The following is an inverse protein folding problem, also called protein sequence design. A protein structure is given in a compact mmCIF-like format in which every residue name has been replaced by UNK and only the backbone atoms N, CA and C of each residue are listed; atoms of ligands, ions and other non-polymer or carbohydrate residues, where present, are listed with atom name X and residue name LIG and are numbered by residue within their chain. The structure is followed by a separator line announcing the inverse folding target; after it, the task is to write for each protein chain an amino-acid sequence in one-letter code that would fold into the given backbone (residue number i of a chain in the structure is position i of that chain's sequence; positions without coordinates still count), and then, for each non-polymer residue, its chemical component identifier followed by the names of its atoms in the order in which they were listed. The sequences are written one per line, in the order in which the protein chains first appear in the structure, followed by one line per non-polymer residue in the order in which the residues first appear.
data_IF_858070939085
#
_entry.id   IF_858070939085
#
_cell.length_a   1.000
_cell.length_b   1.000
_cell.length_c   1.000
_cell.angle_alpha   90.00
_cell.angle_beta   90.00
_cell.angle_gamma   90.00
#
_symmetry.space_group_name_H-M   'P 1'
#
loop_
_entity.id
_entity.type
_entity.pdbx_description
1 polymer ?
#
# COMPACT_ATOMS: atom_id res chain seq x y z
N UNK A 1 55.84 82.99 -15.65
CA UNK A 1 55.00 84.29 -15.26
C UNK A 1 54.15 84.47 -15.55
N UNK A 2 52.97 85.13 -15.03
CA UNK A 2 52.76 84.94 -13.56
C UNK A 2 51.49 85.61 -13.22
N UNK A 3 50.34 84.89 -13.05
CA UNK A 3 48.72 84.96 -13.41
C UNK A 3 48.02 86.41 -12.53
N UNK A 4 47.42 86.82 -13.66
CA UNK A 4 46.61 87.95 -13.17
C UNK A 4 45.06 86.81 -13.79
N UNK A 5 43.64 87.14 -13.37
CA UNK A 5 42.84 88.05 -12.81
C UNK A 5 41.43 87.66 -12.35
N UNK A 6 41.28 87.44 -11.05
CA UNK A 6 39.73 87.66 -10.10
C UNK A 6 38.60 86.82 -11.03
N UNK A 7 37.91 86.09 -10.18
CA UNK A 7 36.41 85.72 -10.88
C UNK A 7 35.13 87.22 -10.31
N UNK A 8 34.33 86.88 -11.13
CA UNK A 8 32.89 88.01 -10.94
C UNK A 8 31.60 87.60 -10.47
N UNK A 9 30.83 87.91 -9.29
CA UNK A 9 30.14 87.26 -8.75
C UNK A 9 28.80 87.65 -9.54
N UNK A 10 27.78 87.35 -9.43
CA UNK A 10 26.59 87.97 -8.43
C UNK A 10 25.36 87.28 -8.30
N UNK A 11 24.74 87.44 -6.79
CA UNK A 11 23.61 87.72 -6.32
C UNK A 11 22.73 86.51 -6.29
N UNK A 12 21.76 86.33 -4.86
CA UNK A 12 21.03 85.65 -4.52
C UNK A 12 19.15 86.51 -4.96
N UNK A 13 18.44 85.19 -5.10
CA UNK A 13 17.01 85.58 -4.45
C UNK A 13 16.19 84.38 -4.53
N UNK A 14 15.73 83.31 -3.52
CA UNK A 14 14.32 83.30 -2.98
C UNK A 14 13.83 82.33 -3.86
N UNK A 15 13.27 81.20 -3.30
CA UNK A 15 12.23 80.21 -3.24
C UNK A 15 12.13 79.04 -2.54
N UNK A 16 10.88 79.60 -1.20
CA UNK A 16 10.22 78.45 -1.01
C UNK A 16 10.38 77.01 -0.81
N UNK A 17 10.58 76.97 1.06
CA UNK A 17 10.60 75.71 1.35
C UNK A 17 9.23 75.23 1.33
N UNK A 18 8.68 74.60 0.38
CA UNK A 18 7.41 73.13 0.52
C UNK A 18 7.62 72.57 1.31
N UNK A 19 6.48 72.44 2.83
CA UNK A 19 6.44 71.42 3.26
C UNK A 19 5.76 70.35 2.34
N UNK A 20 6.77 69.10 2.46
CA UNK A 20 6.35 67.49 2.14
C UNK A 20 4.92 66.92 3.18
N UNK A 21 4.36 66.42 2.32
CA UNK A 21 2.72 66.56 3.25
C UNK A 21 3.44 64.64 4.38
N UNK A 22 2.62 64.84 5.26
CA UNK A 22 2.77 63.92 5.88
C UNK A 22 2.31 62.24 5.84
N UNK A 23 3.19 61.15 5.78
CA UNK A 23 3.05 59.83 5.77
C UNK A 23 1.84 58.90 5.05
N UNK A 24 2.23 59.01 3.86
CA UNK A 24 1.00 58.41 3.04
C UNK A 24 0.81 56.84 4.16
N UNK A 25 -0.09 56.89 4.97
CA UNK A 25 -0.80 55.26 5.37
C UNK A 25 -0.44 54.49 4.71
N UNK A 26 -0.09 52.75 5.63
CA UNK A 26 0.15 51.84 4.84
C UNK A 26 -0.85 51.60 4.18
N UNK A 27 -0.80 51.02 2.53
CA UNK A 27 -2.55 50.80 1.93
C UNK A 27 -3.24 49.98 2.86
N UNK A 28 -4.38 50.35 2.76
CA UNK A 28 -5.15 49.55 3.37
C UNK A 28 -4.94 48.31 3.38
N UNK A 29 -4.82 47.62 4.64
CA UNK A 29 -4.75 46.20 4.78
C UNK A 29 -6.21 45.72 4.61
N UNK A 30 -5.54 44.78 3.53
CA UNK A 30 -6.80 44.39 2.52
C UNK A 30 -7.68 43.55 3.56
N UNK A 31 -9.47 43.38 3.72
CA UNK A 31 -9.82 42.86 4.95
C UNK A 31 -9.73 41.31 5.09
N UNK A 32 -9.33 40.76 3.56
CA UNK A 32 -8.45 39.79 4.36
C UNK A 32 -7.73 39.08 4.86
N UNK A 33 -6.77 40.26 5.08
CA UNK A 33 -5.19 40.13 6.14
C UNK A 33 -5.79 40.10 7.65
N UNK A 34 -7.13 41.08 7.75
CA UNK A 34 -7.24 41.58 9.18
C UNK A 34 -7.95 40.31 9.38
N UNK A 35 -8.11 39.22 9.30
CA UNK A 35 -9.10 37.67 9.44
C UNK A 35 -8.47 37.34 10.59
N UNK A 36 -9.22 37.08 11.75
CA UNK A 36 -8.60 35.47 12.01
C UNK A 36 -7.91 34.43 11.39
N UNK A 37 -7.04 33.77 12.38
CA UNK A 37 -6.05 32.88 11.06
C UNK A 37 -7.02 31.33 11.24
N UNK A 38 -8.42 31.05 12.37
CA UNK A 38 -9.10 30.37 11.56
C UNK A 38 -9.94 30.12 10.35
N UNK A 39 -10.53 31.67 10.07
CA UNK A 39 -11.52 32.43 8.97
C UNK A 39 -10.52 31.81 7.90
N UNK A 40 -9.30 32.15 8.12
CA UNK A 40 -8.00 31.67 6.74
C UNK A 40 -7.82 30.76 6.47
N UNK A 41 -8.14 30.13 7.27
CA UNK A 41 -7.99 28.46 7.43
C UNK A 41 -9.10 28.21 6.39
N UNK A 42 -10.52 28.20 7.38
CA UNK A 42 -11.49 27.75 6.07
C UNK A 42 -11.47 28.43 4.76
N UNK A 43 -11.00 29.35 4.61
CA UNK A 43 -11.15 30.22 3.61
C UNK A 43 -10.25 29.35 2.09
N UNK A 44 -9.33 29.08 3.20
CA UNK A 44 -7.95 28.20 2.00
C UNK A 44 -8.38 26.97 2.09
N UNK A 45 -9.14 26.47 2.82
CA UNK A 45 -9.56 24.82 2.39
C UNK A 45 -10.64 24.69 1.46
N UNK A 46 -11.19 25.83 0.73
CA UNK A 46 -11.87 26.07 -0.45
C UNK A 46 -10.72 25.70 -1.67
N UNK A 47 -9.80 26.11 -1.93
CA UNK A 47 -8.51 26.36 -2.80
C UNK A 47 -8.20 24.91 -3.17
N UNK A 48 -7.75 24.80 -4.41
CA UNK A 48 -7.13 23.28 -4.93
C UNK A 48 -5.14 23.70 -4.68
N UNK A 49 -4.72 22.52 -4.83
CA UNK A 49 -3.33 22.56 -4.78
C UNK A 49 -2.53 23.40 -5.79
N UNK A 50 -3.18 23.90 -6.66
CA UNK A 50 -2.66 25.31 -7.19
C UNK A 50 -3.15 26.31 -6.63
N UNK A 51 -3.38 26.85 -6.70
CA UNK A 51 -4.31 28.03 -5.63
C UNK A 51 -3.36 28.02 -4.55
N UNK A 52 -3.29 26.90 -3.72
CA UNK A 52 -1.90 26.92 -2.03
C UNK A 52 -1.09 27.53 -2.68
N UNK A 53 -0.05 26.65 -3.86
CA UNK A 53 0.63 26.82 -3.92
C UNK A 53 1.22 28.55 -4.62
N UNK A 54 -0.32 28.78 -5.01
CA UNK A 54 0.10 30.42 -5.61
C UNK A 54 0.36 31.16 -4.71
N UNK A 55 -0.89 31.11 -3.78
CA UNK A 55 -1.33 31.42 -2.38
C UNK A 55 0.32 31.66 -1.43
N UNK A 56 1.32 30.34 -1.47
CA UNK A 56 2.29 30.55 -0.57
C UNK A 56 3.34 31.17 -1.19
N UNK A 57 3.50 31.97 -2.46
CA UNK A 57 4.46 32.60 -2.98
C UNK A 57 3.94 34.17 -2.80
N UNK A 58 2.75 34.26 -2.13
CA UNK A 58 2.23 36.02 -1.79
C UNK A 58 2.98 36.72 -1.19
N UNK A 59 3.33 36.24 0.15
CA UNK A 59 4.05 36.43 1.43
C UNK A 59 4.53 35.24 2.46
N UNK A 60 5.41 35.91 2.89
CA UNK A 60 5.77 34.76 4.59
C UNK A 60 4.83 34.31 4.77
N UNK A 61 3.51 35.49 5.81
CA UNK A 61 3.00 34.73 6.67
C UNK A 61 2.00 33.28 5.55
N UNK A 62 1.25 33.99 4.42
CA UNK A 62 0.44 33.14 3.41
C UNK A 62 1.41 32.20 2.96
N UNK A 63 3.01 31.90 3.14
CA UNK A 63 3.62 30.57 3.16
C UNK A 63 3.60 29.36 4.15
N UNK A 64 3.45 30.20 5.35
CA UNK A 64 3.62 29.33 6.38
C UNK A 64 2.08 28.83 6.73
N UNK A 65 0.70 29.29 6.77
CA UNK A 65 -0.65 28.99 6.38
C UNK A 65 -0.52 27.94 5.38
N UNK A 66 -0.20 28.25 4.24
CA UNK A 66 0.04 27.05 3.07
C UNK A 66 0.83 26.09 3.42
N UNK A 67 1.15 26.20 4.32
CA UNK A 67 2.50 24.89 5.10
C UNK A 67 1.57 23.79 5.80
N UNK A 68 0.50 24.54 6.54
CA UNK A 68 -0.14 23.59 7.55
C UNK A 68 -0.61 22.40 7.07
N UNK A 69 -1.09 21.60 7.71
CA UNK A 69 -1.13 19.91 7.23
C UNK A 69 -2.64 20.00 7.11
N UNK A 70 -3.76 20.67 8.35
CA UNK A 70 -5.01 21.00 7.67
C UNK A 70 -5.73 21.49 6.74
N UNK A 71 -4.87 22.38 6.22
CA UNK A 71 -5.18 22.43 4.89
C UNK A 71 -5.52 21.72 3.70
N UNK A 72 -4.65 20.50 3.88
CA UNK A 72 -4.07 19.52 2.96
C UNK A 72 -4.63 18.10 3.41
N UNK A 73 -5.56 18.02 4.55
CA UNK A 73 -6.06 16.83 4.66
C UNK A 73 -7.17 16.48 4.14
N UNK A 74 -7.94 17.61 3.72
CA UNK A 74 -9.07 17.51 3.08
C UNK A 74 -8.70 17.11 1.27
N UNK A 75 -7.91 17.65 0.47
CA UNK A 75 -6.77 16.83 -0.48
C UNK A 75 -6.27 16.16 -0.36
N UNK A 76 -5.71 15.68 0.35
CA UNK A 76 -4.94 14.24 0.79
C UNK A 76 -6.14 12.78 0.81
N UNK A 77 -7.21 13.17 1.09
CA UNK A 77 -8.38 12.31 1.39
C UNK A 77 -8.95 11.46 0.05
N UNK A 78 -8.59 12.63 -0.80
CA UNK A 78 -8.72 12.45 -1.95
C UNK A 78 -7.41 11.73 -3.08
N UNK A 79 -6.02 12.04 -2.76
CA UNK A 79 -5.04 11.57 -3.27
C UNK A 79 -4.97 10.36 -2.89
N UNK A 80 -4.41 9.42 -3.76
CA UNK A 80 -3.71 8.35 -4.07
C UNK A 80 -2.81 8.17 -2.71
N UNK A 81 -2.84 7.14 -2.33
CA UNK A 81 -1.86 6.38 -1.53
C UNK A 81 -1.24 7.67 -0.60
N UNK A 82 -2.32 8.60 0.03
CA UNK A 82 -1.56 9.37 0.54
C UNK A 82 -1.25 8.73 2.41
N UNK A 83 -1.87 8.15 2.49
CA UNK A 83 -1.62 7.30 3.93
C UNK A 83 -3.05 7.71 4.66
N UNK A 84 -4.30 8.32 3.99
CA UNK A 84 -5.16 8.11 4.42
C UNK A 84 -6.25 6.90 4.26
N UNK A 85 -7.10 6.59 4.73
CA UNK A 85 -7.83 5.37 4.64
C UNK A 85 -8.97 6.28 4.11
N UNK A 86 -10.07 5.33 3.84
CA UNK A 86 -11.39 5.27 3.62
C UNK A 86 -12.57 5.93 5.16
N UNK A 87 -12.28 5.65 5.85
CA UNK A 87 -12.56 6.22 7.08
C UNK A 87 -11.54 7.49 7.16
N UNK A 88 -10.79 8.00 6.96
CA UNK A 88 -10.10 8.85 7.31
C UNK A 88 -8.81 8.36 8.41
N UNK A 89 -8.51 7.51 8.76
CA UNK A 89 -7.03 7.09 9.67
C UNK A 89 -6.15 7.72 9.00
N UNK A 90 -4.80 8.12 9.72
CA UNK A 90 -3.59 8.28 9.33
C UNK A 90 -2.61 7.13 9.41
N UNK A 91 -2.09 6.56 8.53
CA UNK A 91 -1.62 5.89 8.67
C UNK A 91 0.42 5.86 8.45
N UNK A 92 0.47 7.80 8.52
CA UNK A 92 1.70 7.92 8.20
C UNK A 92 1.95 9.53 8.86
N UNK A 93 1.52 9.41 10.15
CA UNK A 93 1.37 10.63 10.92
C UNK A 93 2.96 10.96 10.79
N UNK A 94 4.06 10.49 11.08
CA UNK A 94 5.39 10.65 10.51
C UNK A 94 5.97 11.68 9.10
N UNK A 95 4.98 11.66 8.33
CA UNK A 95 5.41 12.29 6.68
C UNK A 95 4.26 13.53 7.24
N UNK A 96 4.36 14.74 6.69
CA UNK A 96 3.91 15.71 6.44
C UNK A 96 2.42 15.85 5.62
N UNK A 97 1.37 16.32 5.72
CA UNK A 97 0.13 16.27 4.78
C UNK A 97 0.56 16.48 3.41
N UNK A 98 1.11 17.70 3.45
CA UNK A 98 1.35 18.48 1.90
C UNK A 98 2.47 17.59 1.31
N UNK A 99 3.84 17.32 1.90
CA UNK A 99 4.74 16.29 0.60
C UNK A 99 4.17 14.71 0.37
N UNK A 100 3.38 14.41 1.11
CA UNK A 100 2.15 12.89 1.09
C UNK A 100 1.28 14.13 0.03
N UNK A 101 1.06 14.80 -0.40
CA UNK A 101 0.33 15.27 -1.62
C UNK A 101 1.19 15.10 -2.84
N UNK A 102 2.23 15.85 -2.80
CA UNK A 102 2.82 15.92 -3.55
C UNK A 102 3.25 14.37 -4.08
N UNK A 103 3.78 13.38 -3.14
CA UNK A 103 4.13 12.26 -3.36
C UNK A 103 3.04 11.66 -4.12
N UNK A 104 1.93 11.83 -4.09
CA UNK A 104 0.48 11.25 -4.18
C UNK A 104 0.25 11.91 -5.96
N UNK A 105 0.92 13.16 -6.39
CA UNK A 105 0.62 13.68 -7.74
C UNK A 105 1.72 12.71 -8.82
N UNK A 106 2.95 12.05 -8.19
CA UNK A 106 4.20 10.96 -8.46
C UNK A 106 3.48 9.92 -9.17
N UNK A 107 2.90 9.00 -7.77
CA UNK A 107 2.08 7.85 -7.77
C UNK A 107 0.77 8.32 -9.12
N UNK A 108 -0.29 8.96 -9.06
CA UNK A 108 -1.10 9.77 -10.44
C UNK A 108 -0.19 9.46 -11.32
N UNK A 109 1.07 10.04 -11.92
CA UNK A 109 1.84 10.60 -13.03
C UNK A 109 2.80 9.21 -13.72
N UNK A 110 2.92 8.68 -12.56
CA UNK A 110 3.62 7.14 -12.84
C UNK A 110 5.42 7.77 -12.69
N UNK A 111 5.48 8.79 -11.99
CA UNK A 111 6.75 9.82 -11.93
C UNK A 111 7.19 8.62 -10.57
N UNK A 112 8.62 7.90 -11.14
CA UNK A 112 9.38 6.52 -9.72
C UNK A 112 10.79 6.65 -10.41
N UNK A 113 11.41 6.68 -9.73
CA UNK A 113 12.76 5.92 -9.82
C UNK A 113 12.73 4.56 -9.43
N UNK A 114 13.33 3.65 -10.54
CA UNK A 114 13.21 2.46 -10.40
C UNK A 114 14.68 1.70 -10.02
N UNK A 115 14.79 0.82 -9.22
CA UNK A 115 15.96 0.34 -8.65
C UNK A 115 15.79 -1.29 -8.68
N UNK A 116 16.92 -1.88 -8.64
CA UNK A 116 16.70 -3.92 -8.26
C UNK A 116 17.65 -3.67 -7.07
N UNK A 117 16.90 -3.80 -6.13
CA UNK A 117 17.79 -4.33 -4.77
C UNK A 117 18.22 -5.29 -4.38
N UNK A 118 17.65 -6.34 -4.34
CA UNK A 118 18.17 -7.51 -3.67
C UNK A 118 18.09 -8.75 -5.58
N UNK A 119 18.99 -9.60 -6.22
CA UNK A 119 18.89 -10.12 -6.73
C UNK A 119 19.65 -11.79 -5.76
N UNK A 120 19.21 -13.08 -6.66
CA UNK A 120 19.58 -14.28 -6.23
C UNK A 120 19.63 -14.76 -7.77
N UNK A 121 20.00 -16.61 -7.39
CA UNK A 121 20.59 -17.11 -8.42
C UNK A 121 19.39 -17.96 -9.01
N UNK A 122 18.96 -18.32 -8.15
CA UNK A 122 17.83 -19.49 -8.44
C UNK A 122 16.21 -18.97 -8.70
N UNK A 123 15.65 -19.45 -9.37
CA UNK A 123 14.51 -18.91 -9.25
C UNK A 123 13.32 -19.60 -8.22
N UNK A 124 12.37 -18.54 -7.60
CA UNK A 124 11.99 -18.48 -6.55
C UNK A 124 10.09 -18.03 -5.98
N UNK A 125 9.33 -18.24 -5.53
CA UNK A 125 7.72 -18.12 -5.76
C UNK A 125 8.35 -17.13 -4.11
N UNK A 126 9.08 -15.73 -4.34
CA UNK A 126 9.08 -14.79 -2.54
C UNK A 126 7.48 -14.68 -2.62
N UNK A 127 7.58 -14.72 -1.18
CA UNK A 127 6.39 -13.71 -0.39
C UNK A 127 7.16 -12.47 0.43
N UNK A 128 6.54 -11.57 0.60
CA UNK A 128 6.90 -10.49 1.42
C UNK A 128 6.00 -9.57 2.18
N UNK A 129 6.47 -8.89 3.25
CA UNK A 129 5.53 -8.17 4.33
C UNK A 129 6.31 -7.08 4.89
N UNK A 130 5.80 -5.75 4.68
CA UNK A 130 6.47 -4.47 5.34
C UNK A 130 5.76 -4.16 6.82
N UNK A 131 6.96 -4.41 7.61
CA UNK A 131 6.81 -3.67 8.93
C UNK A 131 7.76 -2.68 9.54
N UNK A 132 7.09 -1.47 9.25
CA UNK A 132 8.03 -0.11 9.87
C UNK A 132 8.96 -0.05 9.06
N UNK A 133 10.19 0.07 9.72
CA UNK A 133 11.55 -0.31 8.86
C UNK A 133 12.10 -1.55 8.62
N UNK A 134 11.58 -2.53 8.67
CA UNK A 134 11.65 -3.88 8.20
C UNK A 134 10.91 -4.28 7.18
N UNK A 135 11.75 -5.24 5.92
CA UNK A 135 11.14 -6.21 4.82
C UNK A 135 11.38 -7.60 5.22
N UNK A 136 10.51 -7.95 5.11
CA UNK A 136 10.48 -9.73 5.49
C UNK A 136 10.27 -10.37 3.99
N UNK A 137 11.33 -11.00 3.43
CA UNK A 137 11.74 -11.51 2.46
C UNK A 137 11.39 -13.34 2.58
N UNK A 138 10.40 -14.11 1.93
CA UNK A 138 10.83 -15.84 1.91
C UNK A 138 11.83 -15.71 1.01
N UNK A 139 12.63 -16.51 0.91
CA UNK A 139 13.85 -16.90 -0.03
C UNK A 139 13.38 -18.73 0.58
N UNK A 140 12.99 -19.26 -0.64
CA UNK A 140 12.95 -20.56 -0.26
C UNK A 140 12.61 -21.24 0.80
N UNK A 141 13.43 -21.79 1.98
CA UNK A 141 13.00 -22.50 3.35
C UNK A 141 12.95 -21.49 4.48
N UNK A 142 13.71 -20.48 3.81
CA UNK A 142 13.57 -19.43 5.01
C UNK A 142 13.01 -18.53 4.71
N UNK A 143 12.66 -17.08 5.90
CA UNK A 143 12.29 -15.69 5.92
C UNK A 143 13.83 -15.03 6.56
N UNK A 144 13.81 -14.30 5.71
CA UNK A 144 14.87 -13.33 5.81
C UNK A 144 13.75 -11.63 6.28
N UNK A 145 14.53 -11.35 7.62
CA UNK A 145 13.87 -9.80 7.59
C UNK A 145 15.14 -8.54 7.45
N UNK A 146 15.21 -7.92 6.34
CA UNK A 146 15.85 -7.23 5.78
C UNK A 146 15.76 -5.26 6.31
N UNK A 147 16.76 -4.48 6.55
CA UNK A 147 16.44 -3.32 7.24
C UNK A 147 16.62 -2.33 6.44
N UNK A 148 15.30 -1.69 6.31
CA UNK A 148 15.26 -0.67 4.90
C UNK A 148 16.01 0.30 5.47
N UNK A 149 16.86 1.35 4.26
CA UNK A 149 17.89 2.51 4.33
C UNK A 149 17.13 3.35 5.23
N UNK A 150 16.64 4.51 5.37
CA UNK A 150 16.68 5.78 6.30
C UNK A 150 15.76 6.44 4.75
N UNK A 151 16.00 6.26 3.78
CA UNK A 151 15.54 7.20 2.69
C UNK A 151 14.30 5.82 1.47
N UNK A 152 14.41 4.97 2.66
CA UNK A 152 13.80 3.82 2.13
C UNK A 152 13.71 3.08 0.85
N UNK A 153 14.94 3.86 -0.25
CA UNK A 153 14.75 3.43 -1.27
C UNK A 153 16.15 2.24 -1.66
N UNK A 154 16.77 2.01 -1.00
CA UNK A 154 17.35 0.87 -0.97
C UNK A 154 17.19 -0.07 0.55
N UNK A 155 17.77 -1.31 0.50
CA UNK A 155 18.02 -2.59 1.53
C UNK A 155 19.38 -2.73 2.37
N UNK A 156 19.98 -2.45 3.15
CA UNK A 156 20.74 -3.46 3.88
C UNK A 156 21.04 -4.90 3.13
N UNK A 157 22.04 -4.66 2.85
CA UNK A 157 22.29 -6.17 1.93
C UNK A 157 22.51 -7.40 2.63
N UNK A 158 22.56 -7.52 4.02
CA UNK A 158 22.86 -8.25 5.01
C UNK A 158 21.09 -8.71 5.86
N UNK A 159 20.91 -9.86 6.15
CA UNK A 159 19.23 -9.77 6.55
C UNK A 159 19.67 -9.79 8.05
N UNK A 160 18.91 -8.85 9.18
CA UNK A 160 19.12 -9.02 10.24
C UNK A 160 18.80 -9.60 11.21
N UNK A 161 18.14 -10.86 10.55
CA UNK A 161 17.48 -11.40 11.01
C UNK A 161 17.19 -13.13 10.08
N UNK A 162 17.29 -14.07 10.53
CA UNK A 162 16.79 -15.05 9.76
C UNK A 162 15.58 -16.43 10.80
N UNK A 163 14.70 -16.21 10.33
CA UNK A 163 13.65 -17.16 10.75
C UNK A 163 13.35 -18.87 9.80
N UNK A 164 13.78 -19.62 10.62
CA UNK A 164 13.78 -21.04 9.67
C UNK A 164 13.34 -21.76 10.63
N UNK A 165 12.95 -23.46 9.57
CA UNK A 165 12.10 -24.20 10.13
C UNK A 165 11.43 -24.62 9.42
N UNK A 166 11.13 -24.56 7.93
CA UNK A 166 10.44 -25.51 7.04
C UNK A 166 11.67 -26.61 6.09
N UNK A 167 10.81 -26.88 5.42
CA UNK A 167 12.10 -28.21 5.28
C UNK A 167 11.93 -27.66 3.29
N UNK A 168 11.06 -26.96 3.14
CA UNK A 168 10.59 -26.96 1.24
C UNK A 168 10.43 -25.61 1.45
N UNK A 169 10.16 -24.92 0.46
CA UNK A 169 10.30 -23.45 0.29
C UNK A 169 8.78 -22.81 1.13
N UNK A 170 8.97 -21.60 1.36
CA UNK A 170 7.49 -20.61 2.18
C UNK A 170 7.02 -20.23 1.13
N UNK A 171 5.84 -20.89 0.95
CA UNK A 171 4.18 -20.12 0.36
C UNK A 171 4.33 -19.27 0.39
N UNK A 172 3.79 -18.65 1.80
CA UNK A 172 3.32 -17.74 2.42
C UNK A 172 3.49 -17.45 3.96
N UNK A 173 3.43 -16.05 4.60
CA UNK A 173 3.42 -15.84 6.10
C UNK A 173 2.84 -14.28 6.19
N UNK A 174 2.24 -14.00 7.06
CA UNK A 174 1.75 -13.12 7.64
C UNK A 174 2.76 -12.20 9.02
N UNK A 175 2.55 -11.20 9.46
CA UNK A 175 2.99 -10.81 10.36
C UNK A 175 2.50 -9.77 11.09
N UNK A 176 1.78 -10.33 12.19
CA UNK A 176 0.63 -9.90 13.20
C UNK A 176 1.17 -10.15 15.02
N UNK A 177 1.09 -9.25 15.86
CA UNK A 177 1.23 -9.32 16.89
C UNK A 177 2.88 -9.54 17.25
N UNK A 178 4.12 -9.19 16.68
CA UNK A 178 5.17 -9.53 17.02
C UNK A 178 5.54 -11.42 16.88
N UNK A 179 4.50 -11.42 15.86
CA UNK A 179 4.65 -13.18 15.32
C UNK A 179 4.58 -13.11 14.13
N UNK A 180 5.54 -13.70 13.56
CA UNK A 180 5.54 -14.38 11.92
C UNK A 180 4.75 -15.85 11.87
N UNK A 181 3.89 -15.92 11.05
CA UNK A 181 3.07 -17.09 11.32
C UNK A 181 3.43 -17.51 9.21
N UNK A 182 4.14 -18.73 9.05
CA UNK A 182 4.38 -19.15 8.02
C UNK A 182 3.92 -20.54 7.65
N UNK A 183 3.18 -20.59 6.52
CA UNK A 183 3.02 -21.95 5.57
C UNK A 183 3.70 -22.56 4.15
N UNK A 184 4.46 -23.90 4.41
CA UNK A 184 5.71 -24.21 3.86
C UNK A 184 4.77 -25.47 2.62
N UNK A 185 5.98 -25.46 1.70
CA UNK A 185 5.72 -26.73 1.12
C UNK A 185 5.16 -28.02 1.68
N UNK A 186 6.15 -28.11 2.98
CA UNK A 186 6.35 -29.03 3.68
C UNK A 186 5.17 -29.41 4.60
N UNK A 187 3.91 -29.04 4.26
CA UNK A 187 3.15 -29.17 4.84
C UNK A 187 2.74 -28.72 6.01
N UNK A 188 3.34 -28.13 6.56
CA UNK A 188 3.83 -27.91 7.92
C UNK A 188 3.16 -26.06 8.32
N UNK A 189 3.06 -25.74 9.12
CA UNK A 189 2.77 -23.65 9.49
C UNK A 189 3.85 -23.92 10.68
N UNK A 190 4.93 -23.13 10.66
CA UNK A 190 5.67 -22.67 11.62
C UNK A 190 5.18 -21.23 12.19
N UNK A 191 5.32 -21.09 13.81
CA UNK A 191 5.12 -19.82 14.45
C UNK A 191 6.67 -19.65 14.76
N UNK A 192 7.17 -17.70 14.34
CA UNK A 192 8.09 -17.57 15.27
C UNK A 192 7.50 -16.41 15.73
N UNK A 193 8.70 -16.35 16.76
CA UNK A 193 8.58 -14.96 17.47
C UNK A 193 9.39 -13.71 17.01
N UNK A 194 9.00 -12.72 16.50
CA UNK A 194 10.40 -12.32 16.09
C UNK A 194 11.45 -11.32 17.11
N UNK A 195 11.03 -10.88 17.99
CA UNK A 195 11.68 -10.32 19.29
C UNK A 195 11.70 -11.92 20.23
N UNK A 196 12.71 -12.78 20.04
CA UNK A 196 12.94 -14.64 20.90
C UNK A 196 13.53 -15.08 20.22
N UNK A 197 13.66 -16.55 20.70
CA UNK A 197 14.04 -17.62 20.14
C UNK A 197 12.81 -18.77 20.29
N UNK A 198 11.68 -18.29 20.64
CA UNK A 198 10.41 -18.87 20.56
C UNK A 198 10.07 -19.39 19.43
N UNK A 199 9.88 -20.29 18.76
CA UNK A 199 9.62 -20.99 17.63
C UNK A 199 9.01 -22.55 18.09
N UNK A 200 7.36 -22.21 17.17
CA UNK A 200 6.62 -24.04 17.55
C UNK A 200 6.13 -24.11 15.83
N UNK A 201 6.66 -25.14 15.64
CA UNK A 201 6.61 -26.10 14.28
C UNK A 201 5.12 -27.22 14.60
N UNK A 202 3.78 -26.99 13.79
CA UNK A 202 3.21 -28.70 13.80
C UNK A 202 2.64 -28.69 12.34
N UNK A 203 2.75 -30.47 11.99
CA UNK A 203 2.26 -30.16 10.99
C UNK A 203 0.69 -30.06 10.59
N UNK A 204 0.57 -29.34 9.72
CA UNK A 204 -0.91 -29.00 9.53
C UNK A 204 -1.82 -29.79 8.15
N UNK A 205 -1.38 -30.12 7.05
CA UNK A 205 -1.77 -30.25 5.71
C UNK A 205 -0.99 -31.80 5.80
N UNK A 206 -1.48 -32.24 4.09
CA UNK A 206 -0.60 -33.09 3.91
C UNK A 206 0.08 -33.14 2.55
N UNK A 207 -0.19 -32.04 1.94
CA UNK A 207 0.57 -31.15 0.78
C UNK A 207 0.83 -29.93 1.32
N UNK A 208 0.90 -29.14 0.26
CA UNK A 208 1.75 -27.39 0.12
C UNK A 208 0.49 -26.50 1.18
N UNK A 209 1.29 -25.94 1.63
CA UNK A 209 0.40 -24.82 2.56
C UNK A 209 0.79 -23.95 1.92
N UNK A 210 -0.15 -23.40 0.51
CA UNK A 210 -0.05 -22.12 0.01
C UNK A 210 -0.47 -20.91 0.30
N UNK A 211 -1.82 -21.29 1.26
CA UNK A 211 -1.75 -19.68 2.05
C UNK A 211 -2.29 -19.57 3.76
N UNK A 212 -2.13 -18.82 4.37
CA UNK A 212 -1.91 -18.52 5.82
C UNK A 212 -2.43 -17.09 6.23
N UNK A 213 -3.31 -17.09 7.00
CA UNK A 213 -3.57 -15.74 7.67
C UNK A 213 -3.60 -16.00 9.03
N UNK A 214 -3.63 -14.66 9.76
CA UNK A 214 -3.39 -14.73 11.62
C UNK A 214 -4.00 -13.55 12.18
N UNK A 215 -4.92 -13.58 12.91
CA UNK A 215 -6.11 -12.71 13.58
C UNK A 215 -6.68 -13.18 15.01
N UNK A 216 -6.54 -11.99 15.48
CA UNK A 216 -7.39 -12.22 16.56
C UNK A 216 -7.04 -13.71 17.45
N UNK A 217 -5.79 -14.47 17.59
CA UNK A 217 -5.33 -15.49 17.62
C UNK A 217 -5.45 -16.89 17.21
N UNK A 218 -6.37 -16.23 16.04
CA UNK A 218 -6.66 -17.42 15.03
C UNK A 218 -5.40 -17.51 13.87
N UNK A 219 -5.68 -18.84 13.51
CA UNK A 219 -4.65 -18.85 12.48
C UNK A 219 -5.68 -19.75 11.32
N UNK A 220 -5.62 -19.26 10.23
CA UNK A 220 -6.20 -20.09 9.05
C UNK A 220 -5.05 -20.52 8.04
N UNK A 221 -5.45 -21.99 7.56
CA UNK A 221 -4.75 -22.33 6.66
C UNK A 221 -5.13 -22.91 5.47
N UNK A 222 -4.86 -22.69 4.01
CA UNK A 222 -4.97 -23.36 3.34
C UNK A 222 -4.21 -24.16 1.94
N UNK A 223 -4.93 -25.65 1.79
CA UNK A 223 -3.62 -26.12 1.38
C UNK A 223 -4.06 -26.74 -0.34
N UNK A 224 -3.16 -27.13 -0.94
CA UNK A 224 -2.94 -27.67 -1.83
C UNK A 224 -3.73 -29.43 -1.84
N UNK A 225 -4.11 -30.38 -0.67
CA UNK A 225 -4.95 -30.54 0.03
C UNK A 225 -6.56 -31.10 0.28
N UNK A 226 -7.06 -29.76 -0.44
CA UNK A 226 -8.34 -29.25 -0.77
C UNK A 226 -9.21 -29.08 0.11
N UNK A 227 -8.22 -28.74 1.56
CA UNK A 227 -8.34 -28.30 2.92
C UNK A 227 -8.24 -26.99 3.28
N UNK A 228 -9.13 -26.44 3.95
CA UNK A 228 -8.93 -25.22 5.36
C UNK A 228 -8.78 -25.76 6.35
N UNK A 229 -8.06 -25.46 7.49
CA UNK A 229 -7.84 -25.43 8.37
C UNK A 229 -7.89 -24.19 9.63
N UNK A 230 -8.59 -24.40 10.52
CA UNK A 230 -8.48 -22.80 11.48
C UNK A 230 -8.21 -23.19 12.35
N UNK A 231 -7.34 -23.07 13.41
CA UNK A 231 -6.11 -23.35 14.61
C UNK A 231 -6.17 -22.24 15.39
N UNK A 232 -6.29 -22.58 17.15
CA UNK A 232 -6.22 -21.72 17.91
C UNK A 232 -4.60 -21.73 18.45
N UNK A 233 -4.51 -20.23 18.78
CA UNK A 233 -3.20 -19.82 19.58
C UNK A 233 -3.19 -19.20 20.85
N UNK A 234 -4.80 -19.90 21.32
CA UNK A 234 -4.77 -19.67 22.79
C UNK A 234 -3.53 -20.46 24.10
N UNK A 235 -3.10 -19.58 24.90
CA UNK A 235 -1.87 -19.94 26.06
C UNK A 235 -2.42 -21.70 25.68
N UNK A 236 -1.32 -22.51 25.82
CA UNK A 236 -1.16 -24.19 25.70
C UNK A 236 -1.86 -25.13 24.99
N UNK A 237 -2.31 -24.33 24.02
CA UNK A 237 -3.16 -25.06 22.83
C UNK A 237 -2.73 -24.87 21.48
N UNK A 238 -1.26 -24.06 21.04
CA UNK A 238 -0.64 -24.00 19.65
C UNK A 238 -0.60 -25.19 18.93
N UNK A 239 -1.14 -25.17 18.14
CA UNK A 239 -1.54 -26.16 16.95
C UNK A 239 -2.67 -27.19 16.81
N UNK A 240 -3.49 -26.72 17.95
CA UNK A 240 -4.67 -27.80 17.97
C UNK A 240 -5.49 -26.86 17.26
N UNK A 241 -6.16 -27.77 15.97
CA UNK A 241 -7.31 -27.57 15.06
C UNK A 241 -8.60 -27.41 15.69
N UNK A 242 -9.24 -26.52 15.39
CA UNK A 242 -10.71 -26.47 15.66
C UNK A 242 -11.81 -26.76 14.73
N UNK A 243 -11.28 -26.36 13.51
CA UNK A 243 -11.95 -26.57 12.03
C UNK A 243 -11.39 -27.19 10.74
N UNK A 244 -11.74 -28.50 10.32
CA UNK A 244 -10.99 -28.75 8.81
C UNK A 244 -12.44 -28.38 8.41
N UNK A 245 -12.26 -27.43 7.31
CA UNK A 245 -13.17 -27.34 5.97
C UNK A 245 -12.67 -28.14 4.80
N UNK A 246 -13.47 -28.24 4.18
CA UNK A 246 -13.20 -29.32 2.88
C UNK A 246 -14.05 -28.53 1.83
N UNK A 247 -13.04 -27.75 0.93
CA UNK A 247 -12.93 -26.61 -0.05
C UNK A 247 -13.28 -27.13 -1.72
N UNK A 248 -13.23 -28.78 -1.65
CA UNK A 248 -13.43 -29.53 -2.93
C UNK A 248 -12.74 -29.17 -3.86
N UNK A 249 -11.67 -28.07 -3.67
CA UNK A 249 -10.50 -28.21 -4.58
C UNK A 249 -9.24 -27.19 -4.16
N UNK A 250 -8.46 -27.09 -4.66
CA UNK A 250 -7.10 -26.37 -3.80
C UNK A 250 -7.29 -25.16 -3.81
N UNK A 251 -6.95 -25.16 -2.18
CA UNK A 251 -7.05 -23.58 -1.77
C UNK A 251 -5.73 -22.81 -2.02
N UNK A 252 -5.56 -21.52 -2.64
CA UNK A 252 -4.56 -20.73 -3.08
C UNK A 252 -4.45 -19.57 -2.23
N UNK A 253 -5.96 -19.09 -1.80
CA UNK A 253 -5.65 -17.69 -0.74
C UNK A 253 -6.67 -17.90 -0.10
N UNK A 254 -6.27 -16.95 1.04
CA UNK A 254 -7.28 -16.76 2.42
C UNK A 254 -7.28 -15.52 2.98
N UNK A 255 -8.28 -15.06 3.73
CA UNK A 255 -8.51 -13.89 4.38
C UNK A 255 -9.81 -14.00 5.34
N UNK A 256 -8.44 -13.70 6.78
CA UNK A 256 -9.78 -13.56 7.96
C UNK A 256 -10.84 -12.21 7.96
N UNK A 257 -11.88 -12.39 7.94
CA UNK A 257 -12.49 -11.42 8.05
C UNK A 257 -12.28 -10.67 9.72
N UNK A 258 -11.85 -8.88 9.35
CA UNK A 258 -11.70 -7.90 10.78
C UNK A 258 -12.60 -7.80 11.60
N UNK A 259 -13.89 -8.85 11.07
CA UNK A 259 -15.16 -9.18 12.94
C UNK A 259 -14.39 -10.45 13.43
N UNK A 260 -13.60 -11.27 12.68
CA UNK A 260 -13.34 -12.28 13.10
C UNK A 260 -14.63 -13.22 13.60
N UNK A 261 -15.70 -12.98 12.28
CA UNK A 261 -16.74 -14.01 12.33
C UNK A 261 -16.26 -14.68 11.71
N UNK A 262 -15.98 -14.77 10.52
CA UNK A 262 -15.60 -15.77 8.80
C UNK A 262 -14.03 -15.22 8.28
N UNK A 263 -14.00 -16.32 7.78
CA UNK A 263 -12.79 -16.22 6.63
C UNK A 263 -13.23 -16.83 5.53
N UNK A 264 -12.86 -16.19 4.53
CA UNK A 264 -12.59 -16.21 3.02
C UNK A 264 -11.32 -17.58 1.81
N UNK A 265 -11.95 -18.51 1.65
CA UNK A 265 -10.96 -19.41 0.85
C UNK A 265 -11.22 -18.39 -0.54
N UNK A 266 -10.39 -18.44 -1.43
CA UNK A 266 -10.11 -18.75 -2.66
C UNK A 266 -9.52 -20.09 -3.48
N UNK A 267 -9.85 -20.58 -4.61
CA UNK A 267 -9.88 -21.84 -4.46
C UNK A 267 -9.38 -21.83 -6.11
N UNK A 268 -9.09 -23.11 -6.73
CA UNK A 268 -8.19 -23.47 -8.10
C UNK A 268 -9.58 -22.96 -8.97
N UNK A 269 -10.73 -23.02 -8.79
CA UNK A 269 -11.86 -23.11 -9.56
C UNK A 269 -11.75 -24.09 -10.59
N UNK A 270 -11.45 -25.35 -10.54
CA UNK A 270 -11.48 -26.64 -11.11
C UNK A 270 -12.69 -27.38 -10.91
N UNK A 271 -13.55 -27.17 -10.04
CA UNK A 271 -14.67 -27.90 -9.82
C UNK A 271 -16.05 -27.04 -10.30
N UNK A 272 -17.08 -28.06 -9.87
CA UNK A 272 -18.45 -26.62 -10.37
C UNK A 272 -18.94 -25.61 -9.67
N UNK A 273 -18.28 -25.29 -8.57
CA UNK A 273 -18.40 -24.78 -7.96
C UNK A 273 -17.34 -23.24 -7.56
N UNK A 274 -18.04 -22.38 -7.27
CA UNK A 274 -17.82 -20.46 -6.91
C UNK A 274 -15.76 -20.84 -6.43
N UNK A 275 -15.01 -20.41 -6.35
CA UNK A 275 -13.76 -20.36 -5.97
C UNK A 275 -13.57 -19.90 -4.58
N UNK A 276 -14.60 -18.69 -4.68
CA UNK A 276 -14.65 -17.64 -3.52
C UNK A 276 -16.03 -18.29 -2.60
N UNK A 277 -15.60 -18.64 -1.19
CA UNK A 277 -16.52 -19.27 -0.25
C UNK A 277 -16.17 -18.44 1.04
N UNK A 278 -17.50 -17.92 1.42
CA UNK A 278 -17.16 -17.73 2.92
C UNK A 278 -17.67 -18.81 3.96
N UNK A 279 -16.83 -18.87 4.94
CA UNK A 279 -17.05 -19.98 6.87
C UNK A 279 -17.04 -19.23 7.26
N UNK A 280 -17.69 -20.04 7.99
CA UNK A 280 -18.37 -19.41 9.64
C UNK A 280 -17.03 -20.08 10.29
N UNK A 281 -16.27 -19.31 11.58
CA UNK A 281 -15.75 -19.49 12.09
C UNK A 281 -16.04 -20.77 13.36
N UNK A 282 -17.36 -20.33 13.92
CA UNK A 282 -18.03 -21.35 15.01
C UNK A 282 -18.21 -22.21 14.36
N UNK A 283 -18.99 -22.48 13.55
CA UNK A 283 -19.86 -23.96 12.82
C UNK A 283 -18.82 -24.45 12.02
N UNK A 284 -17.68 -23.40 11.23
CA UNK A 284 -16.79 -24.63 10.55
C UNK A 284 -17.90 -24.56 9.05
N UNK A 285 -19.27 -24.11 9.30
CA UNK A 285 -19.79 -24.31 7.71
C UNK A 285 -19.92 -23.24 6.87
N UNK A 286 -20.15 -23.75 5.81
CA UNK A 286 -20.48 -22.33 4.76
C UNK A 286 -21.22 -21.56 4.20
N UNK A 287 -21.33 -19.95 4.66
CA UNK A 287 -22.11 -18.98 4.50
C UNK A 287 -22.72 -18.87 3.54
N UNK A 288 -21.72 -18.48 2.41
CA UNK A 288 -21.84 -17.99 1.37
C UNK A 288 -21.00 -18.44 0.39
N UNK A 289 -21.08 -18.41 -1.04
CA UNK A 289 -20.10 -18.10 -2.03
C UNK A 289 -20.36 -17.06 -2.63
N UNK A 290 -19.09 -16.60 -3.20
CA UNK A 290 -19.43 -15.10 -4.11
C UNK A 290 -19.01 -15.05 -5.70
N UNK A 291 -19.89 -14.83 -6.00
CA UNK A 291 -19.70 -14.89 -7.77
C UNK A 291 -20.42 -15.65 -8.46
N UNK A 292 -20.96 -15.38 -9.51
CA UNK A 292 -21.73 -17.02 -10.08
C UNK A 292 -20.77 -17.18 -11.87
N UNK A 293 -20.72 -18.30 -12.43
CA UNK A 293 -20.24 -18.69 -13.86
C UNK A 293 -19.21 -18.19 -13.77
N UNK A 294 -18.43 -18.04 -13.33
CA UNK A 294 -16.98 -18.28 -13.18
C UNK A 294 -16.44 -19.83 -14.22
N UNK A 295 -15.20 -19.35 -15.62
CA UNK A 295 -15.05 -20.33 -15.96
C UNK A 295 -14.01 -21.41 -15.39
N UNK A 296 -14.34 -22.85 -15.89
CA UNK A 296 -13.06 -23.82 -15.38
C UNK A 296 -11.55 -23.24 -15.52
N UNK A 297 -10.97 -22.96 -13.85
CA UNK A 297 -9.85 -22.62 -13.85
C UNK A 297 -9.46 -21.45 -13.44
N UNK A 298 -10.79 -20.68 -13.44
CA UNK A 298 -11.16 -19.70 -12.88
C UNK A 298 -10.41 -19.11 -11.41
N UNK A 299 -9.23 -19.77 -11.04
CA UNK A 299 -8.92 -19.89 -9.84
C UNK A 299 -8.57 -18.56 -9.17
N UNK A 300 -8.48 -18.22 -7.93
CA UNK A 300 -8.19 -16.94 -6.97
C UNK A 300 -6.52 -17.51 -6.34
N UNK A 301 -6.43 -16.59 -7.31
CA UNK A 301 -4.73 -16.61 -6.12
C UNK A 301 -4.65 -15.39 -5.12
N UNK A 302 -5.25 -14.48 -4.93
CA UNK A 302 -4.78 -13.26 -3.77
C UNK A 302 -6.51 -12.82 -3.26
N UNK A 303 -6.42 -12.61 -2.13
CA UNK A 303 -7.35 -12.40 -1.28
C UNK A 303 -7.70 -11.58 -0.63
N UNK A 304 -8.29 -10.31 -0.14
CA UNK A 304 -7.73 -9.35 1.02
C UNK A 304 -9.11 -8.80 1.24
N UNK A 305 -9.78 -8.48 2.91
CA UNK A 305 -10.93 -7.88 2.99
C UNK A 305 -10.08 -5.95 3.60
N UNK A 306 -11.28 -5.27 2.81
CA UNK A 306 -10.54 -3.91 2.67
C UNK A 306 -11.46 -3.57 4.22
N UNK A 307 -12.90 -3.99 4.17
CA UNK A 307 -13.46 -3.56 5.91
C UNK A 307 -14.11 -5.48 5.97
N UNK A 308 -15.11 -4.76 6.79
CA UNK A 308 -15.51 -5.99 7.36
C UNK A 308 -16.65 -6.37 6.06
N UNK A 309 -17.49 -5.49 5.42
CA UNK A 309 -18.05 -6.11 4.60
C UNK A 309 -17.59 -6.09 2.71
N UNK A 310 -16.14 -5.13 2.86
CA UNK A 310 -15.50 -4.96 1.44
C UNK A 310 -14.03 -5.75 1.15
N UNK A 311 -14.81 -6.72 0.38
CA UNK A 311 -13.14 -7.35 -0.29
C UNK A 311 -12.85 -7.28 -1.80
N UNK A 312 -11.39 -7.75 -1.78
CA UNK A 312 -10.85 -7.78 -3.36
C UNK A 312 -10.69 -9.25 -3.55
N UNK A 313 -10.55 -9.30 -4.33
CA UNK A 313 -9.85 -10.55 -4.86
C UNK A 313 -9.35 -10.72 -6.84
N UNK A 314 -8.36 -11.37 -6.61
CA UNK A 314 -7.91 -11.21 -8.01
C UNK A 314 -7.02 -13.47 -8.19
N UNK A 315 -7.09 -13.27 -9.78
CA UNK A 315 -6.45 -14.64 -10.01
C UNK A 315 -6.37 -15.23 -12.19
N UNK A 316 -6.54 -16.24 -11.97
CA UNK A 316 -6.40 -16.82 -13.14
C UNK A 316 -7.47 -16.22 -13.71
N UNK A 317 -8.48 -15.46 -13.77
CA UNK A 317 -9.31 -14.86 -14.35
C UNK A 317 -9.34 -13.76 -15.04
N UNK A 318 -8.32 -13.17 -14.83
CA UNK A 318 -7.70 -12.12 -15.53
C UNK A 318 -8.08 -10.60 -15.14
N UNK A 319 -9.13 -10.76 -13.92
CA UNK A 319 -10.02 -9.66 -13.41
C UNK A 319 -9.48 -9.26 -11.77
N UNK A 320 -9.35 -8.08 -11.47
CA UNK A 320 -9.39 -7.77 -9.89
C UNK A 320 -11.14 -7.30 -9.68
N UNK A 321 -11.46 -8.41 -8.71
CA UNK A 321 -13.21 -7.99 -8.80
C UNK A 321 -13.38 -6.81 -7.06
N UNK A 322 -14.31 -6.20 -6.80
CA UNK A 322 -14.21 -5.51 -5.29
C UNK A 322 -15.93 -6.13 -5.22
N UNK A 323 -15.95 -6.70 -4.06
CA UNK A 323 -17.61 -7.30 -3.78
C UNK A 323 -17.49 -6.52 -2.47
N UNK A 324 -19.07 -5.72 -2.74
CA UNK A 324 -19.61 -5.93 -0.86
C UNK A 324 -20.39 -6.89 -0.61
N UNK A 325 -20.85 -7.61 0.51
CA UNK A 325 -20.87 -8.30 0.57
C UNK A 325 -22.39 -8.66 1.17
N UNK A 326 -22.67 -6.98 1.86
CA UNK A 326 -23.93 -6.25 1.80
C UNK A 326 -25.08 -5.95 0.41
N UNK A 327 -24.03 -5.94 -0.20
CA UNK A 327 -25.35 -5.60 -1.76
C UNK A 327 -25.46 -7.10 -2.20
N UNK A 328 -24.26 -8.05 -3.25
CA UNK A 328 -24.66 -8.77 -3.47
C UNK A 328 -23.48 -9.42 -3.53
N UNK A 329 -24.15 -11.13 -3.03
CA UNK A 329 -22.90 -12.32 -3.00
C UNK A 329 -22.68 -12.72 -4.24
N UNK A 330 -23.68 -12.35 -5.85
CA UNK A 330 -23.30 -12.95 -6.79
C UNK A 330 -22.80 -12.50 -7.68
N UNK A 331 -22.88 -11.01 -7.85
CA UNK A 331 -21.98 -10.30 -8.22
C UNK A 331 -21.10 -9.25 -7.97
N UNK A 332 -20.08 -8.77 -8.17
CA UNK A 332 -18.74 -8.10 -8.08
C UNK A 332 -19.88 -6.60 -7.92
N UNK A 333 -19.51 -5.80 -7.16
CA UNK A 333 -19.83 -4.13 -7.47
C UNK A 333 -18.81 -3.54 -8.64
N UNK A 334 -17.66 -3.63 -8.53
CA UNK A 334 -16.56 -3.23 -9.54
C UNK A 334 -15.67 -4.46 -9.92
N UNK A 335 -15.28 -4.46 -11.68
CA UNK A 335 -14.13 -5.30 -12.16
C UNK A 335 -13.01 -4.24 -12.36
N UNK A 336 -12.13 -4.58 -12.39
CA UNK A 336 -11.00 -3.77 -13.47
C UNK A 336 -9.72 -5.58 -14.15
N UNK A 337 -10.43 -5.13 -15.49
CA UNK A 337 -9.45 -5.84 -16.52
C UNK A 337 -8.03 -5.53 -16.74
N UNK A 338 -7.31 -7.04 -16.43
CA UNK A 338 -5.89 -6.88 -16.93
C UNK A 338 -5.73 -6.33 -18.20
N UNK A 339 -5.40 -5.72 -19.05
CA UNK A 339 -5.51 -5.29 -20.41
C UNK A 339 -5.11 -6.51 -21.13
N UNK A 340 -3.95 -6.93 -20.53
CA UNK A 340 -3.11 -8.12 -21.81
C UNK A 340 -3.72 -9.39 -21.41
N UNK A 341 -4.89 -9.53 -20.92
CA UNK A 341 -5.80 -11.18 -20.43
C UNK A 341 -4.57 -11.92 -19.93
N UNK A 342 -3.60 -11.67 -18.79
CA UNK A 342 -2.45 -12.28 -18.02
C UNK A 342 -3.16 -12.17 -16.44
N UNK A 343 -2.61 -13.31 -15.94
CA UNK A 343 -3.15 -13.82 -14.64
C UNK A 343 -2.93 -13.33 -13.55
N UNK A 344 -3.43 -12.42 -12.32
CA UNK A 344 -3.01 -11.40 -11.23
C UNK A 344 -2.38 -12.41 -10.42
N UNK A 345 -1.03 -12.42 -9.89
CA UNK A 345 -0.62 -13.18 -8.54
C UNK A 345 -0.85 -12.73 -7.05
N UNK A 346 -1.12 -11.24 -7.45
CA UNK A 346 -1.13 -9.88 -5.75
C UNK A 346 -2.07 -9.02 -5.98
N UNK A 347 -2.68 -8.61 -5.12
CA UNK A 347 -3.38 -7.05 -5.14
C UNK A 347 -2.72 -6.88 -3.45
N UNK A 348 -2.84 -4.85 -3.70
CA UNK A 348 -2.91 -4.61 -2.22
C UNK A 348 -3.60 -3.31 -2.54
N UNK A 349 -4.06 -3.01 -1.34
CA UNK A 349 -4.68 -1.53 -1.51
C UNK A 349 -4.45 -0.07 -0.50
N UNK A 350 -4.61 0.96 -0.76
CA UNK A 350 -4.53 1.55 0.49
C UNK A 350 -5.56 1.75 1.55
N UNK A 351 -6.00 0.96 0.97
CA UNK A 351 -7.42 1.33 1.78
C UNK A 351 -8.43 2.33 1.90
N UNK A 352 -7.71 3.02 0.52
CA UNK A 352 -8.59 4.29 0.20
C UNK A 352 -8.78 3.91 -1.56
N UNK A 353 -8.28 4.93 -2.65
CA UNK A 353 -8.97 4.90 -3.54
C UNK A 353 -7.87 4.15 -4.47
N UNK A 354 -6.31 3.71 -3.85
CA UNK A 354 -5.61 2.98 -5.11
C UNK A 354 -5.61 1.57 -4.54
N UNK A 355 -5.48 0.44 -6.07
CA UNK A 355 -5.29 -0.73 -5.82
C UNK A 355 -3.60 -0.74 -6.37
N UNK A 356 -3.19 -1.63 -6.13
CA UNK A 356 -1.44 -2.19 -7.12
C UNK A 356 -1.40 -3.35 -7.48
N UNK A 357 -1.38 -4.20 -8.39
CA UNK A 357 -1.64 -5.18 -8.96
C UNK A 357 -0.15 -5.75 -9.33
N UNK A 358 0.24 -6.85 -9.47
CA UNK A 358 1.04 -7.98 -9.99
C UNK A 358 0.90 -9.22 -11.11
N UNK A 359 1.15 -8.98 -12.18
CA UNK A 359 0.97 -9.68 -13.26
C UNK A 359 1.57 -10.55 -13.72
N UNK A 360 1.45 -11.85 -14.39
CA UNK A 360 2.00 -12.72 -14.78
C UNK A 360 2.46 -11.99 -16.26
N UNK A 361 2.35 -11.33 -16.77
CA UNK A 361 2.99 -10.12 -18.11
C UNK A 361 3.90 -10.11 -17.47
N UNK A 362 5.37 -10.47 -17.61
CA UNK A 362 6.67 -9.95 -18.22
C UNK A 362 6.89 -9.32 -16.62
N UNK A 363 6.53 -9.05 -15.42
CA UNK A 363 6.80 -8.50 -13.97
C UNK A 363 6.17 -7.01 -14.32
N UNK A 364 5.41 -7.40 -14.78
CA UNK A 364 4.34 -6.08 -14.73
C UNK A 364 3.76 -5.77 -13.40
N UNK A 365 3.69 -4.33 -12.96
CA UNK A 365 3.00 -3.70 -12.18
C UNK A 365 2.23 -3.30 -12.43
N UNK A 366 0.62 -3.06 -11.92
CA UNK A 366 0.06 -1.89 -12.42
C UNK A 366 -0.68 -1.30 -11.29
N UNK A 367 -1.04 0.11 -11.84
CA UNK A 367 -1.49 0.90 -10.48
C UNK A 367 -3.42 1.20 -11.17
N UNK A 368 -4.36 0.97 -10.32
CA UNK A 368 -5.75 1.67 -10.32
C UNK A 368 -6.34 2.28 -9.70
N UNK A 369 -6.89 3.46 -9.82
CA UNK A 369 -7.61 3.94 -9.19
C UNK A 369 -9.58 3.56 -9.21
N UNK A 370 -9.91 3.66 -7.85
CA UNK A 370 -11.29 2.77 -7.54
C UNK A 370 -11.74 3.47 -8.17
N UNK A 371 -11.89 4.59 -8.44
CA UNK A 371 -12.69 5.78 -8.97
C UNK A 371 -13.25 5.32 -10.77
N UNK A 372 -12.33 4.78 -11.50
CA UNK A 372 -12.40 4.69 -12.67
C UNK A 372 -12.23 3.07 -12.79
N UNK A 373 -12.54 2.38 -14.10
CA UNK A 373 -12.17 1.46 -14.37
C UNK A 373 -10.99 1.36 -15.33
N UNK A 374 -10.46 2.00 -16.42
CA UNK A 374 -9.14 2.18 -16.77
C UNK A 374 -8.03 2.20 -15.91
N UNK A 375 -6.84 1.47 -16.50
CA UNK A 375 -5.52 1.20 -15.50
C UNK A 375 -4.61 2.52 -16.08
N UNK A 376 -4.52 3.05 -14.72
CA UNK A 376 -3.66 4.48 -14.27
C UNK A 376 -2.39 4.35 -14.86
N UNK A 377 -1.46 3.42 -14.33
CA UNK A 377 -0.05 2.99 -14.81
C UNK A 377 0.49 2.00 -14.91
N UNK A 378 1.28 1.43 -15.60
CA UNK A 378 1.81 0.25 -15.87
C UNK A 378 3.15 0.84 -15.58
N UNK A 379 3.60 -0.20 -14.84
CA UNK A 379 5.61 -0.65 -14.66
C UNK A 379 6.08 -1.69 -15.46
N UNK A 380 7.05 -1.62 -15.91
CA UNK A 380 7.64 -2.20 -16.62
C UNK A 380 9.11 -3.11 -15.65
N UNK A 381 9.38 -3.60 -14.74
CA UNK A 381 10.19 -4.10 -13.61
C UNK A 381 11.44 -4.89 -14.50
N UNK A 382 11.22 -5.61 -15.22
CA UNK A 382 12.52 -6.24 -15.92
C UNK A 382 12.18 -6.03 -17.60
N UNK A 383 13.03 -7.23 -18.30
CA UNK A 383 13.12 -7.22 -19.77
C UNK A 383 11.97 -8.22 -20.28
N UNK A 384 11.61 -8.51 -21.56
CA UNK A 384 9.76 -9.17 -21.61
C UNK A 384 9.72 -10.49 -21.56
N UNK A 385 11.55 -11.42 -20.92
CA UNK A 385 11.43 -12.18 -20.90
C UNK A 385 11.07 -12.76 -19.26
N UNK A 386 10.66 -11.71 -18.07
CA UNK A 386 10.59 -11.59 -16.72
C UNK A 386 9.56 -12.69 -16.38
N UNK A 387 10.29 -13.44 -15.00
CA UNK A 387 8.91 -13.94 -14.06
C UNK A 387 7.70 -12.69 -13.83
N UNK A 388 6.33 -13.50 -13.29
CA UNK A 388 5.38 -13.20 -12.65
C UNK A 388 5.99 -12.53 -11.64
N UNK A 389 5.27 -10.79 -11.36
CA UNK A 389 5.58 -10.30 -10.10
C UNK A 389 4.32 -11.10 -9.20
N UNK A 390 5.04 -11.84 -8.08
CA UNK A 390 4.60 -12.58 -7.15
C UNK A 390 3.92 -12.57 -6.16
N UNK A 391 4.94 -10.89 -5.43
CA UNK A 391 4.12 -10.73 -4.35
C UNK A 391 4.37 -9.11 -4.44
N UNK A 392 3.58 -7.96 -4.07
CA UNK A 392 4.05 -6.91 -4.32
C UNK A 392 3.17 -6.19 -2.44
N UNK A 393 4.42 -4.92 -2.26
CA UNK A 393 3.79 -4.15 -0.98
C UNK A 393 4.23 -2.82 -1.25
N UNK A 394 3.62 -1.85 -0.70
CA UNK A 394 3.90 -0.09 -0.92
C UNK A 394 3.52 0.46 0.43
N UNK A 395 4.85 1.33 0.61
CA UNK A 395 4.36 2.23 1.38
C UNK A 395 3.74 4.05 1.04
N UNK A 396 3.43 4.56 1.74
CA UNK A 396 3.18 5.66 1.08
C UNK A 396 3.89 6.67 0.11
N UNK A 397 5.12 5.87 -0.06
CA UNK A 397 6.70 6.89 -0.89
C UNK A 397 7.00 5.58 -2.03
N UNK A 398 7.17 4.30 -1.58
CA UNK A 398 7.47 3.06 -2.02
C UNK A 398 6.62 2.02 -2.35
N UNK A 399 7.59 1.12 -3.64
CA UNK A 399 6.68 -0.03 -3.81
C UNK A 399 7.47 -0.85 -4.03
N UNK A 400 7.50 -1.91 -3.29
CA UNK A 400 8.55 -3.24 -3.23
C UNK A 400 7.43 -4.11 -4.43
N UNK A 401 8.30 -5.07 -5.22
CA UNK A 401 7.57 -6.01 -6.09
C UNK A 401 8.55 -7.26 -6.09
N UNK A 402 8.26 -8.14 -5.84
CA UNK A 402 8.76 -9.41 -5.80
C UNK A 402 8.89 -9.96 -7.21
N UNK A 403 10.21 -10.36 -7.95
CA UNK A 403 10.00 -11.69 -8.94
C UNK A 403 10.87 -12.86 -8.70
N UNK A 404 10.43 -13.83 -9.80
CA UNK A 404 11.61 -14.84 -9.40
C UNK A 404 12.92 -15.16 -8.94
N UNK A 405 13.73 -13.97 -9.28
CA UNK A 405 14.90 -13.67 -9.02
C UNK A 405 15.50 -12.55 -8.75
N UNK A 406 14.56 -11.36 -8.15
CA UNK A 406 15.19 -9.80 -7.91
C UNK A 406 13.85 -9.68 -7.35
N UNK A 407 13.98 -8.54 -6.65
CA UNK A 407 13.13 -7.74 -5.63
C UNK A 407 13.52 -6.17 -6.50
N UNK A 408 12.58 -5.83 -6.88
CA UNK A 408 12.56 -4.10 -7.78
C UNK A 408 12.01 -3.53 -6.17
N UNK A 409 12.62 -2.08 -6.81
CA UNK A 409 11.48 -1.19 -6.13
C UNK A 409 11.18 0.13 -6.56
N UNK A 410 10.18 0.74 -6.63
CA UNK A 410 9.82 1.71 -7.58
C UNK A 410 9.74 3.29 -6.13
N UNK A 411 10.60 4.54 -6.64
CA UNK A 411 10.59 5.37 -5.38
C UNK A 411 10.13 6.80 -5.91
N UNK A 412 8.98 7.02 -4.99
CA UNK A 412 8.13 7.75 -5.73
C UNK A 412 8.07 9.20 -5.35
N UNK A 413 9.79 9.55 -4.79
CA UNK A 413 9.70 10.40 -3.84
C UNK A 413 10.67 11.09 -4.07
N UNK A 414 11.50 10.48 -5.09
CA UNK A 414 12.77 11.59 -6.23
C UNK A 414 12.63 11.99 -7.32
N UNK A 415 10.65 13.05 -7.03
CA UNK A 415 11.10 13.60 -8.51
C UNK A 415 11.19 15.23 -8.42
#
# INVERSE_FOLDING_TARGET
MGRKSSPRSPQAEGGSRAASPPSSSPPSSSPLWALPEELLLLICSYLDVQALGRLGQVCRRLRFLSSRDLLWKRIARGCLNSGFTQLGTDLAPGIPVKERVKVSQNWRHGRCRRETVLKWKCNLMPWMELDGQYLYLSQAENIQAYQLCPDGAGLQRHPQAIFSGHQEDVCRFVLVNSHIVSGGGDGNIVLHKIHGSYSVKFSAHEQEVNCVDFQGGLIVSGSRDRTAKVWSLSTGRVGQCLHTVQTEDRVWSIAISPLLSSFVTGTACCGHTSPLRIWDFESGQLLTCLGTDFHHGAGVLDVLYETPSLLLSCGYDTYIRYWDIRTSTRKCVREWEEPHDSALYCIRTDGNHMIASGSSHYGVVRLWDKRQTQCLQSFHLSSPTSSPVYCLRFSTTHLYAALASALHVLDFTAS
#
